data_IF_760272331061
#
_entry.id   IF_760272331061
#
_cell.length_a   1.000
_cell.length_b   1.000
_cell.length_c   1.000
_cell.angle_alpha   90.00
_cell.angle_beta   90.00
_cell.angle_gamma   90.00
#
_symmetry.space_group_name_H-M   'P 1'
#
loop_
_entity.id
_entity.type
_entity.pdbx_description
1 polymer ?
#
# COMPACT_ATOMS: atom_id res chain seq x y z
N UNK A 1 -10.27 4.17 -4.09
CA UNK A 1 -11.50 4.44 -3.28
C UNK A 1 -12.59 4.49 -3.68
N UNK A 2 -12.75 5.02 -5.10
CA UNK A 2 -14.15 4.58 -6.14
C UNK A 2 -14.61 2.89 -6.12
N UNK A 3 -13.97 2.17 -6.51
CA UNK A 3 -14.15 0.94 -6.95
C UNK A 3 -14.15 -0.32 -5.81
N UNK A 4 -13.49 0.23 -4.40
CA UNK A 4 -13.92 -0.80 -3.73
C UNK A 4 -15.18 -0.64 -2.91
N UNK A 5 -15.54 0.83 -2.54
CA UNK A 5 -16.77 1.51 -1.91
C UNK A 5 -17.69 0.98 -2.98
N UNK A 6 -17.75 1.22 -4.14
CA UNK A 6 -18.35 0.50 -4.54
C UNK A 6 -18.95 -1.66 -4.44
N UNK A 7 -18.01 -2.51 -4.35
CA UNK A 7 -17.85 -3.63 -3.59
C UNK A 7 -18.30 -3.57 -2.44
N UNK A 8 -18.71 -2.75 -1.73
CA UNK A 8 -18.98 -3.13 -0.05
C UNK A 8 -20.52 -2.37 -0.26
N UNK A 9 -21.03 -1.88 -1.09
CA UNK A 9 -22.69 -1.33 -1.21
C UNK A 9 -23.33 -2.39 -1.32
N UNK A 10 -23.07 -3.20 -2.33
CA UNK A 10 -23.84 -3.76 -3.41
C UNK A 10 -24.71 -5.02 -2.36
N UNK A 11 -25.41 -5.41 -1.74
CA UNK A 11 -26.19 -6.28 -1.14
C UNK A 11 -26.36 -7.98 -1.89
N UNK A 12 -25.64 -8.86 -1.59
CA UNK A 12 -25.61 -10.07 -2.59
C UNK A 12 -24.06 -10.56 -2.99
N UNK A 13 -23.05 -9.92 -3.06
CA UNK A 13 -21.65 -10.37 -2.83
C UNK A 13 -21.26 -10.80 -1.28
N UNK A 14 -21.23 -12.01 -1.11
CA UNK A 14 -21.13 -12.18 -0.11
C UNK A 14 -19.47 -12.41 0.01
N UNK A 15 -18.98 -11.51 0.56
CA UNK A 15 -17.13 -11.56 0.86
C UNK A 15 -16.81 -12.70 1.30
N UNK A 16 -16.00 -13.74 0.14
CA UNK A 16 -15.23 -14.99 0.58
C UNK A 16 -14.03 -14.30 1.42
N UNK A 17 -14.31 -15.21 2.71
CA UNK A 17 -13.20 -14.88 3.19
C UNK A 17 -11.76 -14.48 3.18
N UNK A 18 -11.83 -15.79 1.89
CA UNK A 18 -10.89 -15.52 0.80
C UNK A 18 -9.86 -14.15 0.49
N UNK A 19 -10.42 -13.29 -0.08
CA UNK A 19 -9.79 -11.77 -0.57
C UNK A 19 -9.84 -10.70 0.38
N UNK A 20 -10.20 -10.94 2.06
CA UNK A 20 -9.55 -10.16 2.73
C UNK A 20 -8.77 -9.26 3.06
N UNK A 21 -7.61 -10.05 2.88
CA UNK A 21 -6.27 -9.94 3.19
C UNK A 21 -5.56 -8.76 1.68
N UNK A 22 -6.16 -9.59 0.70
CA UNK A 22 -5.68 -8.96 -0.54
C UNK A 22 -6.45 -7.36 -0.79
N UNK A 23 -7.73 -7.24 -0.08
CA UNK A 23 -8.43 -5.84 -0.14
C UNK A 23 -7.74 -4.98 0.86
N UNK A 24 -7.39 -5.68 2.09
CA UNK A 24 -6.42 -4.60 3.12
C UNK A 24 -4.95 -4.24 2.38
N UNK A 25 -4.39 -5.01 2.26
CA UNK A 25 -3.06 -4.89 1.55
C UNK A 25 -2.59 -3.97 0.92
N UNK A 26 -4.06 -3.68 -0.49
CA UNK A 26 -4.19 -2.48 -1.52
C UNK A 26 -4.57 -1.25 -0.92
N UNK A 27 -5.40 -1.29 -0.27
CA UNK A 27 -5.65 -0.11 0.78
C UNK A 27 -4.69 0.17 1.60
N UNK A 28 -3.87 -0.37 2.55
CA UNK A 28 -2.49 -0.10 2.85
C UNK A 28 -1.59 0.55 2.01
N UNK A 29 -1.27 -0.26 1.14
CA UNK A 29 -0.82 0.43 -0.05
C UNK A 29 -0.50 2.10 -0.95
N UNK A 30 -2.10 2.28 -0.83
CA UNK A 30 -2.53 3.60 -1.38
C UNK A 30 -2.69 4.30 0.01
N UNK A 31 -2.69 3.38 0.90
CA UNK A 31 -3.16 5.28 1.82
C UNK A 31 -1.63 5.34 2.55
N UNK A 32 -0.48 4.50 2.46
CA UNK A 32 0.75 4.63 3.23
C UNK A 32 1.39 5.19 1.70
N UNK A 33 1.39 5.31 0.69
CA UNK A 33 1.48 6.24 -0.19
C UNK A 33 0.60 7.36 -0.02
N UNK A 34 -0.38 7.43 0.16
CA UNK A 34 -1.03 9.18 0.56
C UNK A 34 -0.46 9.81 1.54
N UNK A 35 0.00 8.94 2.64
CA UNK A 35 0.39 9.79 3.62
C UNK A 35 2.16 10.51 3.47
N UNK A 36 2.26 10.01 2.60
CA UNK A 36 3.78 10.23 2.28
C UNK A 36 3.74 11.83 1.34
N UNK A 37 3.00 11.66 0.32
CA UNK A 37 2.63 12.36 -0.36
C UNK A 37 1.90 14.03 0.51
N UNK A 38 1.09 13.45 1.77
CA UNK A 38 0.67 14.67 2.66
C UNK A 38 1.33 15.34 3.34
N UNK A 39 2.87 14.52 3.58
CA UNK A 39 3.66 14.93 4.00
C UNK A 39 4.71 15.79 3.10
N UNK A 40 5.06 15.58 1.82
CA UNK A 40 5.61 16.68 0.82
C UNK A 40 4.78 17.81 0.65
N UNK A 41 3.57 18.16 0.61
CA UNK A 41 2.51 18.86 0.41
C UNK A 41 2.26 20.09 1.58
N UNK A 42 2.32 19.09 2.58
CA UNK A 42 2.43 19.89 4.42
C UNK A 42 3.69 20.69 4.68
N UNK A 43 4.57 20.42 3.76
CA UNK A 43 6.07 20.33 3.96
C UNK A 43 6.16 21.76 2.49
N UNK A 44 5.68 21.65 1.31
CA UNK A 44 6.08 22.79 0.14
C UNK A 44 5.07 23.78 0.55
N UNK A 45 3.46 23.41 1.04
CA UNK A 45 2.38 24.44 0.97
C UNK A 45 1.80 24.49 2.02
N UNK A 46 2.24 25.10 3.40
CA UNK A 46 1.62 25.21 4.82
C UNK A 46 0.26 25.51 4.53
N UNK A 47 -0.54 24.65 5.47
CA UNK A 47 -2.19 25.20 4.95
C UNK A 47 -2.61 26.00 6.17
N UNK A 48 -1.84 26.20 7.07
CA UNK A 48 -2.58 26.62 8.36
C UNK A 48 -1.32 27.86 8.72
N UNK A 49 -1.82 29.09 9.14
CA UNK A 49 -1.02 30.27 9.51
C UNK A 49 -0.55 29.93 10.54
N UNK A 50 0.66 30.61 10.35
CA UNK A 50 1.93 30.47 11.47
C UNK A 50 2.90 29.17 11.45
N UNK A 51 2.35 28.13 11.00
CA UNK A 51 2.99 27.18 10.31
C UNK A 51 4.55 27.16 9.30
N UNK A 52 4.33 27.76 9.06
CA UNK A 52 5.59 28.33 8.31
C UNK A 52 6.50 28.64 9.00
N UNK A 53 6.35 29.53 10.40
CA UNK A 53 7.23 29.86 10.77
C UNK A 53 7.58 29.42 12.72
N UNK A 54 6.93 28.02 12.22
CA UNK A 54 7.19 26.99 13.33
C UNK A 54 7.68 25.62 12.75
N UNK A 55 9.03 25.81 13.05
CA UNK A 55 10.27 24.99 12.51
C UNK A 55 10.14 23.48 13.14
N UNK A 56 9.53 23.66 14.07
CA UNK A 56 9.23 22.47 15.20
C UNK A 56 8.46 21.46 14.75
N UNK A 57 7.33 22.16 14.56
CA UNK A 57 6.05 21.59 14.18
C UNK A 57 5.74 21.30 12.70
N UNK A 58 6.51 22.03 12.05
CA UNK A 58 6.65 21.53 10.57
C UNK A 58 7.77 20.14 10.20
N UNK A 59 8.82 20.07 11.11
CA UNK A 59 9.42 18.77 11.07
C UNK A 59 8.56 17.99 11.70
N UNK A 60 8.43 18.12 12.87
CA UNK A 60 7.52 16.84 13.57
C UNK A 60 6.03 16.00 12.37
N UNK A 61 5.63 17.07 12.59
CA UNK A 61 4.23 16.56 11.56
C UNK A 61 5.24 15.29 9.77
N UNK A 62 6.20 16.66 9.76
CA UNK A 62 6.61 16.07 7.96
C UNK A 62 6.83 14.28 8.54
N UNK A 63 7.93 14.07 9.98
CA UNK A 63 8.63 13.16 9.97
C UNK A 63 7.49 11.81 10.61
N UNK A 64 6.19 12.74 11.45
CA UNK A 64 4.92 11.80 11.81
C UNK A 64 4.51 10.75 10.35
N UNK A 65 4.15 12.05 9.22
CA UNK A 65 3.86 11.16 8.32
C UNK A 65 4.20 10.10 7.35
N UNK A 66 5.88 10.55 7.36
CA UNK A 66 6.74 9.99 6.94
C UNK A 66 7.27 8.47 7.85
N UNK A 67 6.98 8.46 8.79
CA UNK A 67 6.74 7.08 9.73
C UNK A 67 5.40 6.07 9.82
N UNK A 68 4.14 7.25 9.75
CA UNK A 68 2.89 6.26 9.29
C UNK A 68 2.80 6.24 8.27
N UNK A 69 2.85 6.87 6.92
CA UNK A 69 3.49 5.97 6.06
C UNK A 69 4.29 4.88 5.62
N UNK A 70 5.40 4.74 6.01
CA UNK A 70 6.29 3.59 6.03
C UNK A 70 5.65 2.75 6.54
N UNK A 71 5.23 2.37 8.01
CA UNK A 71 4.50 1.62 8.86
C UNK A 71 3.57 1.03 7.83
N UNK A 72 2.45 1.76 7.23
CA UNK A 72 1.38 1.61 6.24
C UNK A 72 2.33 0.54 4.98
N UNK A 73 3.09 0.91 4.45
CA UNK A 73 3.50 0.13 3.48
C UNK A 73 4.00 -0.53 3.61
N UNK A 74 4.84 -0.94 4.78
CA UNK A 74 5.55 -2.05 4.94
C UNK A 74 4.27 -3.32 5.90
N UNK A 75 3.18 -2.53 5.84
CA UNK A 75 2.17 -3.49 6.74
C UNK A 75 1.63 -3.94 5.34
N UNK A 76 1.14 -3.18 4.57
CA UNK A 76 0.74 -3.74 3.00
C UNK A 76 1.49 -4.73 2.51
N UNK A 77 3.18 -4.66 2.69
CA UNK A 77 3.67 -5.73 2.37
C UNK A 77 3.58 -7.00 2.57
N UNK A 78 3.17 -6.82 4.19
CA UNK A 78 3.14 -8.21 4.73
C UNK A 78 2.11 -8.32 5.01
N UNK A 79 0.73 -7.84 4.62
CA UNK A 79 -0.26 -8.53 4.29
C UNK A 79 -0.75 -9.05 2.73
N UNK A 80 0.17 -8.75 2.08
CA UNK A 80 0.09 -9.50 0.78
C UNK A 80 1.23 -10.55 0.47
N UNK A 81 2.13 -11.02 1.60
CA UNK A 81 2.90 -12.16 1.47
C UNK A 81 2.11 -13.10 2.30
N UNK A 82 1.24 -12.71 3.51
CA UNK A 82 0.19 -13.54 3.91
C UNK A 82 -0.71 -13.97 3.07
N UNK A 83 -1.12 -13.17 1.96
CA UNK A 83 -2.13 -13.34 1.34
C UNK A 83 -1.27 -14.67 0.33
N UNK A 84 -0.26 -14.64 -0.37
CA UNK A 84 0.62 -15.66 -1.16
C UNK A 84 0.61 -16.79 -0.54
N UNK A 85 0.96 -16.61 1.05
CA UNK A 85 0.82 -18.39 1.48
C UNK A 85 -0.53 -18.71 1.83
N UNK A 86 -1.31 -18.32 2.12
CA UNK A 86 -2.84 -18.60 3.22
C UNK A 86 -3.93 -19.20 1.66
N UNK A 87 -3.74 -17.91 0.72
CA UNK A 87 -5.03 -17.37 0.24
C UNK A 87 -4.72 -17.71 -1.33
N UNK A 88 -3.59 -17.56 -1.84
CA UNK A 88 -2.75 -17.98 -3.40
C UNK A 88 -2.92 -19.37 -3.62
N UNK A 89 -3.78 -19.99 -4.88
CA UNK A 89 -3.97 -21.11 -5.10
C UNK A 89 -3.12 -21.03 -6.75
N UNK A 90 -2.11 -22.07 -7.43
CA UNK A 90 -1.68 -21.92 -8.33
C UNK A 90 -2.40 -22.33 -9.42
N UNK A 91 -3.36 -23.49 -8.97
CA UNK A 91 -3.65 -24.33 -10.13
C UNK A 91 -5.28 -23.53 -10.53
N UNK A 92 -5.69 -22.94 -9.54
CA UNK A 92 -6.95 -21.77 -9.59
C UNK A 92 -7.00 -20.53 -10.76
N UNK A 93 -5.78 -20.10 -10.32
CA UNK A 93 -5.36 -18.97 -11.30
C UNK A 93 -3.83 -18.64 -11.93
N UNK A 94 -4.28 -20.20 -12.98
CA UNK A 94 -3.15 -20.44 -13.42
C UNK A 94 -2.79 -19.57 -14.68
N UNK A 95 -1.84 -19.23 -15.82
CA UNK A 95 -1.88 -17.86 -16.85
C UNK A 95 -2.38 -16.25 -16.28
N UNK A 96 -3.09 -16.31 -15.00
CA UNK A 96 -2.77 -14.50 -14.86
C UNK A 96 -1.18 -13.93 -14.63
N UNK A 97 -2.23 -12.36 -14.57
CA UNK A 97 -0.91 -11.45 -14.83
C UNK A 97 -0.09 -11.51 -13.36
N UNK A 98 -0.30 -12.34 -12.42
CA UNK A 98 0.00 -12.32 -10.99
C UNK A 98 0.83 -14.07 -11.32
N UNK A 99 0.48 -14.99 -11.56
CA UNK A 99 1.14 -16.34 -12.37
C UNK A 99 2.49 -15.64 -13.18
N UNK A 100 1.80 -14.89 -14.02
CA UNK A 100 3.48 -14.84 -14.64
C UNK A 100 4.57 -13.52 -14.00
N UNK A 101 4.20 -12.75 -13.31
CA UNK A 101 4.82 -11.79 -12.54
C UNK A 101 6.17 -13.28 -11.41
N UNK A 102 5.42 -13.87 -11.18
CA UNK A 102 6.02 -15.26 -10.27
C UNK A 102 6.75 -16.17 -11.08
N UNK A 103 6.31 -16.39 -12.48
CA UNK A 103 7.39 -17.20 -13.04
C UNK A 103 8.47 -16.62 -13.20
N UNK A 104 8.36 -14.98 -13.33
CA UNK A 104 10.02 -13.91 -13.82
C UNK A 104 10.62 -13.52 -13.05
N UNK A 105 10.08 -13.86 -11.45
CA UNK A 105 10.56 -13.73 -9.81
C UNK A 105 12.23 -13.38 -9.76
N UNK A 106 13.03 -14.53 -10.87
CA UNK A 106 14.68 -14.72 -10.00
C UNK A 106 14.78 -13.06 -10.97
N UNK A 107 14.18 -13.27 -12.40
CA UNK A 107 14.69 -12.03 -13.81
C UNK A 107 14.60 -10.57 -12.30
N UNK A 108 13.33 -10.45 -11.93
CA UNK A 108 13.08 -9.40 -10.69
C UNK A 108 13.85 -8.90 -9.36
N UNK A 109 14.43 -10.19 -9.34
CA UNK A 109 15.62 -10.14 -7.94
C UNK A 109 16.61 -9.63 -8.38
N UNK A 110 16.92 -10.60 -9.12
CA UNK A 110 18.41 -10.61 -9.90
C UNK A 110 18.72 -8.99 -10.34
N UNK A 111 18.12 -8.07 -11.32
CA UNK A 111 18.17 -6.95 -11.49
C UNK A 111 17.84 -6.08 -10.60
N UNK A 112 17.08 -6.30 -9.17
CA UNK A 112 16.71 -5.76 -7.69
C UNK A 112 18.28 -5.15 -7.01
N UNK A 113 19.10 -6.54 -6.92
CA UNK A 113 20.40 -7.13 -6.48
C UNK A 113 21.10 -6.14 -6.93
N UNK A 114 21.38 -6.43 -8.70
CA UNK A 114 22.27 -5.95 -9.46
C UNK A 114 23.11 -4.19 -8.80
N UNK A 115 21.65 -3.54 -8.08
CA UNK A 115 22.34 -2.47 -7.92
C UNK A 115 22.31 -2.34 -6.42
N UNK A 116 22.48 -2.74 -5.41
CA UNK A 116 23.24 -2.74 -4.37
C UNK A 116 24.57 -3.56 -4.26
#
# INVERSE_FOLDING_TARGET
MIVCVIASTIPGISMNPIIEIAQLSLNLAMLGSLTIVVAHHMYSMPPYPYLATDYGTQLSLFTHHMWIGGFLIVGAAAHAAIFMVRDYDPTTRYNDLLDRVLRHRDAIISRMTFGT
#
